data_IF_152797121668
#
_entry.id   IF_152797121668
#
_cell.length_a   1.000
_cell.length_b   1.000
_cell.length_c   1.000
_cell.angle_alpha   90.00
_cell.angle_beta   90.00
_cell.angle_gamma   90.00
#
_symmetry.space_group_name_H-M   'P 1'
#
loop_
_entity.id
_entity.type
_entity.pdbx_description
1 polymer ?
#
# COMPACT_ATOMS: atom_id res chain seq x y z
N UNK A 1 -22.83 1.55 3.52
CA UNK A 1 -21.32 0.80 3.49
C UNK A 1 -20.78 1.56 1.85
N UNK A 2 -19.38 2.03 2.45
CA UNK A 2 -18.52 2.33 1.24
C UNK A 2 -17.94 1.13 0.53
N UNK A 3 -17.53 0.92 -0.82
CA UNK A 3 -16.90 -0.08 -1.39
C UNK A 3 -16.42 0.33 -2.89
N UNK A 4 -15.20 0.40 -2.84
CA UNK A 4 -13.79 0.87 -3.86
C UNK A 4 -13.79 -0.53 -4.99
N UNK A 5 -12.63 0.28 -5.58
CA UNK A 5 -12.11 -1.01 -6.37
C UNK A 5 -10.74 -1.36 -5.84
N UNK A 6 -10.12 -1.88 -5.27
CA UNK A 6 -8.61 -2.52 -5.30
C UNK A 6 -7.38 -1.64 -5.56
N UNK A 7 -7.25 -1.34 -7.02
CA UNK A 7 -6.93 -0.58 -7.43
C UNK A 7 -6.95 0.88 -7.74
N UNK A 8 -6.17 2.12 -8.24
CA UNK A 8 -6.24 3.40 -8.16
C UNK A 8 -5.86 3.29 -9.91
N UNK A 9 -6.10 4.42 -10.44
CA UNK A 9 -5.06 5.13 -11.65
C UNK A 9 -4.04 5.52 -11.46
N UNK A 10 -3.03 5.69 -12.16
CA UNK A 10 -2.30 6.17 -12.18
C UNK A 10 -1.55 7.57 -11.14
N UNK A 11 -2.96 8.32 -11.46
CA UNK A 11 -3.07 9.62 -11.09
C UNK A 11 -4.01 10.11 -9.39
N UNK A 12 -4.08 8.71 -9.02
CA UNK A 12 -4.82 8.45 -7.95
C UNK A 12 -6.12 8.15 -8.02
N UNK A 13 -6.62 8.56 -9.18
CA UNK A 13 -8.36 8.54 -9.49
C UNK A 13 -8.64 7.00 -9.15
N UNK A 14 -10.32 7.02 -8.82
CA UNK A 14 -10.64 5.89 -8.68
C UNK A 14 -10.88 5.50 -9.85
N UNK A 15 -11.31 4.31 -10.65
CA UNK A 15 -11.87 3.78 -11.98
C UNK A 15 -13.26 3.92 -11.86
N UNK A 16 -14.04 4.48 -13.15
CA UNK A 16 -15.46 4.90 -12.84
C UNK A 16 -16.44 3.49 -13.08
N UNK A 17 -15.71 2.79 -13.52
CA UNK A 17 -16.46 1.71 -13.91
C UNK A 17 -15.93 0.28 -14.09
N UNK A 18 -16.46 -0.81 -13.73
CA UNK A 18 -15.84 -2.24 -14.08
C UNK A 18 -15.01 -2.26 -15.26
N UNK A 19 -15.78 -2.11 -16.67
CA UNK A 19 -15.29 -2.32 -17.78
C UNK A 19 -13.84 -1.38 -18.13
N UNK A 20 -13.78 -0.33 -17.09
CA UNK A 20 -12.39 0.28 -17.01
C UNK A 20 -11.29 0.05 -16.54
N UNK A 21 -11.43 -0.44 -15.12
CA UNK A 21 -10.96 -1.60 -14.72
C UNK A 21 -10.28 -2.69 -15.60
N UNK A 22 -11.31 -3.54 -16.06
CA UNK A 22 -10.66 -4.54 -16.28
C UNK A 22 -10.50 -4.29 -17.73
N UNK A 23 -10.23 -3.14 -18.67
CA UNK A 23 -9.01 -2.52 -19.27
C UNK A 23 -7.56 -2.57 -19.34
N UNK A 24 -7.70 -2.40 -18.13
CA UNK A 24 -6.35 -2.76 -17.27
C UNK A 24 -5.79 -3.13 -16.79
N UNK A 25 -6.71 -4.17 -16.21
CA UNK A 25 -6.12 -5.39 -15.78
C UNK A 25 -5.68 -6.69 -16.46
N UNK A 26 -6.19 -6.62 -17.97
CA UNK A 26 -5.67 -7.29 -18.89
C UNK A 26 -4.71 -7.12 -19.79
N UNK A 27 -3.95 -5.86 -19.21
CA UNK A 27 -2.73 -5.97 -19.74
C UNK A 27 -1.99 -6.81 -18.97
N UNK A 28 -2.28 -7.34 -18.00
CA UNK A 28 -1.33 -8.26 -17.11
C UNK A 28 -1.25 -9.64 -18.19
N UNK A 29 -0.25 -9.88 -18.44
CA UNK A 29 -0.22 -11.29 -19.12
C UNK A 29 -0.16 -12.59 -18.49
N UNK A 30 -0.23 -12.88 -17.57
CA UNK A 30 -0.85 -13.93 -16.81
C UNK A 30 -1.80 -13.59 -15.17
N UNK A 31 -2.78 -14.69 -14.97
CA UNK A 31 -3.59 -14.49 -13.94
C UNK A 31 -5.01 -14.76 -13.85
N UNK A 32 -5.32 -15.04 -15.55
CA UNK A 32 -6.81 -14.87 -16.03
C UNK A 32 -7.63 -16.14 -16.27
N UNK A 33 -6.71 -16.83 -15.47
CA UNK A 33 -7.65 -18.66 -15.40
C UNK A 33 -8.46 -18.47 -13.92
N UNK A 34 -9.90 -19.29 -14.48
CA UNK A 34 -10.92 -19.23 -13.43
C UNK A 34 -10.45 -21.00 -12.88
N UNK A 35 -9.53 -21.75 -13.60
CA UNK A 35 -9.02 -23.05 -12.74
C UNK A 35 -7.05 -22.83 -12.99
N UNK A 36 -6.76 -23.42 -12.07
CA UNK A 36 -5.69 -23.18 -11.61
C UNK A 36 -5.00 -24.57 -12.14
N UNK A 37 -3.37 -24.84 -12.81
CA UNK A 37 -2.87 -26.08 -13.16
C UNK A 37 -3.34 -27.16 -11.89
N UNK A 38 -3.45 -26.62 -10.66
CA UNK A 38 -3.47 -28.09 -9.42
C UNK A 38 -5.00 -28.43 -9.43
N UNK A 39 -6.17 -28.07 -10.91
CA UNK A 39 -7.69 -27.91 -10.35
C UNK A 39 -8.05 -27.15 -9.62
N UNK A 40 -7.41 -26.33 -9.08
CA UNK A 40 -8.60 -25.39 -7.77
C UNK A 40 -8.85 -24.15 -8.69
N UNK A 41 -10.09 -23.82 -8.49
CA UNK A 41 -10.34 -22.29 -8.81
C UNK A 41 -9.65 -21.34 -8.57
N UNK A 42 -9.87 -20.59 -9.07
CA UNK A 42 -8.99 -19.12 -8.66
C UNK A 42 -9.51 -17.97 -8.88
N UNK A 43 -10.15 -17.43 -7.47
CA UNK A 43 -11.43 -16.57 -7.60
C UNK A 43 -10.62 -15.00 -7.51
N UNK A 44 -9.59 -15.13 -7.52
CA UNK A 44 -9.25 -13.71 -7.44
C UNK A 44 -8.44 -13.32 -8.85
N UNK A 45 -8.02 -12.33 -8.22
CA UNK A 45 -7.27 -11.03 -9.66
C UNK A 45 -5.84 -10.96 -9.28
N UNK A 46 -5.11 -11.11 -10.24
CA UNK A 46 -3.43 -10.53 -10.13
C UNK A 46 -3.75 -8.94 -10.81
N UNK A 47 -2.81 -8.47 -10.21
CA UNK A 47 -2.19 -6.65 -10.41
C UNK A 47 -0.91 -6.71 -10.56
N UNK A 48 -0.84 -6.50 -11.71
CA UNK A 48 0.89 -6.28 -12.02
C UNK A 48 1.65 -5.11 -12.44
N UNK A 49 2.44 -5.21 -12.51
CA UNK A 49 3.12 -3.57 -13.38
C UNK A 49 2.68 -3.17 -14.22
N UNK A 50 2.59 -4.37 -15.45
CA UNK A 50 1.84 -3.56 -16.76
C UNK A 50 0.15 -3.18 -16.54
N UNK A 51 0.13 -3.45 -15.22
CA UNK A 51 -1.63 -2.69 -15.35
C UNK A 51 -1.53 -1.49 -14.76
N UNK A 52 -1.22 -1.67 -13.26
CA UNK A 52 -0.72 -0.63 -12.53
C UNK A 52 0.23 -0.19 -12.26
N UNK A 53 1.32 0.19 -13.41
CA UNK A 53 2.94 0.71 -12.56
C UNK A 53 2.83 1.62 -11.62
N UNK A 54 2.17 2.36 -11.15
CA UNK A 54 1.83 3.95 -9.86
C UNK A 54 2.11 2.79 -9.14
N UNK A 55 1.38 0.91 -9.08
CA UNK A 55 1.57 0.81 -7.66
C UNK A 55 2.59 -0.15 -7.11
N UNK A 56 3.63 0.03 -7.73
CA UNK A 56 5.32 -0.27 -7.64
C UNK A 56 6.02 1.07 -6.89
N UNK A 57 6.57 0.86 -5.81
CA UNK A 57 7.07 1.39 -4.67
C UNK A 57 8.13 2.19 -5.03
N UNK A 58 8.16 3.36 -5.92
CA UNK A 58 9.27 3.80 -6.04
C UNK A 58 10.04 4.51 -4.51
N UNK A 59 11.15 4.36 -4.32
CA UNK A 59 11.92 4.48 -3.15
C UNK A 59 12.16 5.87 -3.17
N UNK A 60 12.66 6.42 -4.36
CA UNK A 60 13.57 7.63 -4.44
C UNK A 60 12.24 8.84 -4.44
N UNK A 61 11.04 8.51 -4.64
CA UNK A 61 9.34 9.51 -4.83
C UNK A 61 8.75 8.61 -4.14
N UNK A 62 8.52 8.39 -2.73
CA UNK A 62 7.68 7.23 -2.15
C UNK A 62 5.85 7.95 -2.61
N UNK A 63 6.14 9.66 -2.31
CA UNK A 63 4.87 9.63 -2.21
C UNK A 63 3.86 10.14 -3.46
N UNK A 64 4.78 9.85 -5.16
CA UNK A 64 4.03 9.51 -6.28
C UNK A 64 3.79 8.01 -6.75
N UNK A 65 4.15 7.03 -5.50
CA UNK A 65 3.07 6.05 -5.93
C UNK A 65 2.12 5.68 -4.89
N UNK A 66 1.17 4.90 -5.69
CA UNK A 66 -0.25 4.85 -5.79
C UNK A 66 -0.21 3.68 -5.11
N UNK A 67 -0.94 3.45 -3.37
CA UNK A 67 -1.31 2.18 -2.73
C UNK A 67 -2.72 1.45 -3.48
N UNK A 68 -2.27 -0.07 -3.29
CA UNK A 68 -3.54 -0.94 -3.72
C UNK A 68 -4.29 -0.33 -1.96
N UNK A 69 -5.35 -0.50 -2.17
CA UNK A 69 -6.46 -0.41 -1.50
C UNK A 69 -7.49 -1.04 -0.56
N UNK A 70 -7.83 -1.22 0.45
CA UNK A 70 -9.19 -2.06 0.81
C UNK A 70 -10.19 -1.90 0.31
N UNK A 71 -10.69 -2.95 -0.47
CA UNK A 71 -12.47 -2.52 -1.15
C UNK A 71 -13.67 -1.96 -0.37
N UNK A 72 -13.75 -2.64 1.07
CA UNK A 72 -14.57 -2.36 1.97
C UNK A 72 -14.39 -2.29 3.22
N UNK A 73 -14.74 -1.66 4.12
CA UNK A 73 -14.50 -1.45 5.64
C UNK A 73 -13.99 -2.95 6.31
N UNK A 74 -13.97 -2.81 7.29
CA UNK A 74 -13.75 -4.31 7.86
C UNK A 74 -12.58 -4.47 8.72
N UNK A 75 -12.09 -5.70 9.67
CA UNK A 75 -11.43 -5.97 11.02
C UNK A 75 -10.17 -6.82 10.05
N UNK A 76 -8.64 -6.80 10.19
CA UNK A 76 -7.59 -7.30 10.04
C UNK A 76 -8.10 -8.57 11.36
N UNK A 77 -7.99 -9.61 10.63
CA UNK A 77 -8.22 -11.03 11.21
C UNK A 77 -6.53 -11.78 10.88
N UNK A 78 -6.29 -11.47 10.32
CA UNK A 78 -4.59 -12.38 9.99
C UNK A 78 -3.77 -11.30 9.25
N UNK A 79 -2.55 -11.54 9.35
CA UNK A 79 -1.08 -10.83 8.63
C UNK A 79 -0.36 -11.36 8.85
N UNK A 80 0.73 -11.09 7.83
CA UNK A 80 2.18 -11.89 7.77
C UNK A 80 2.71 -10.50 6.92
N UNK A 81 3.76 -9.76 8.02
CA UNK A 81 4.55 -8.48 7.16
C UNK A 81 6.47 -9.11 7.59
N UNK A 82 6.41 -9.46 6.23
CA UNK A 82 7.99 -9.99 6.18
C UNK A 82 9.36 -8.79 6.28
N UNK A 83 10.25 -9.12 6.78
CA UNK A 83 11.13 -7.94 6.75
C UNK A 83 11.91 -7.95 5.32
N UNK A 84 11.96 -9.16 4.52
CA UNK A 84 12.50 -8.78 3.11
C UNK A 84 11.56 -9.96 2.65
N UNK A 85 12.05 -9.72 1.02
CA UNK A 85 11.52 -11.00 0.18
C UNK A 85 11.53 -12.59 0.66
N UNK A 86 11.22 -13.45 0.72
CA UNK A 86 11.73 -14.67 0.90
C UNK A 86 12.59 -15.20 -0.50
N UNK A 87 13.92 -15.70 -0.04
CA UNK A 87 14.29 -16.39 -0.97
C UNK A 87 14.17 -17.83 -0.95
N UNK A 88 14.26 -18.44 -2.74
CA UNK A 88 13.65 -19.39 -3.24
C UNK A 88 15.40 -20.40 -3.52
N UNK A 89 16.28 -21.32 -3.22
CA UNK A 89 17.41 -21.28 -3.78
C UNK A 89 17.10 -22.79 -4.54
N UNK A 90 16.64 -22.53 -5.80
CA UNK A 90 15.95 -23.37 -6.76
C UNK A 90 18.09 -23.95 -7.32
N UNK A 91 18.47 -22.93 -7.22
CA UNK A 91 19.67 -22.72 -8.29
C UNK A 91 20.68 -21.86 -7.67
N UNK A 92 22.29 -22.83 -7.66
CA UNK A 92 23.07 -22.41 -6.23
C UNK A 92 24.20 -20.70 -6.81
N UNK A 93 23.68 -20.34 -7.76
CA UNK A 93 24.17 -19.01 -8.27
C UNK A 93 23.16 -17.90 -8.83
N UNK A 94 21.50 -18.31 -8.54
CA UNK A 94 20.31 -16.92 -8.87
C UNK A 94 19.16 -17.29 -8.26
N UNK A 95 19.10 -17.33 -6.55
CA UNK A 95 18.12 -17.05 -6.09
C UNK A 95 16.81 -16.65 -6.20
N UNK A 96 15.62 -16.64 -6.75
CA UNK A 96 14.29 -16.60 -6.76
C UNK A 96 14.37 -15.81 -5.69
N UNK A 97 13.97 -14.47 -5.74
CA UNK A 97 12.63 -13.40 -4.72
C UNK A 97 10.83 -13.48 -4.97
N UNK A 98 10.43 -13.99 -3.73
CA UNK A 98 8.96 -13.78 -3.55
C UNK A 98 8.58 -12.86 -2.47
N UNK A 99 7.45 -12.42 -2.68
CA UNK A 99 7.11 -11.35 -1.66
C UNK A 99 5.94 -12.55 -0.86
N UNK A 100 5.95 -12.88 0.69
CA UNK A 100 5.39 -13.64 1.28
C UNK A 100 4.31 -12.52 2.38
N UNK A 101 4.22 -11.53 1.82
CA UNK A 101 3.38 -10.51 3.13
C UNK A 101 1.97 -10.59 2.27
N UNK A 102 1.15 -10.47 3.24
CA UNK A 102 -0.55 -10.68 3.12
C UNK A 102 -0.89 -10.14 4.38
N UNK A 103 -2.24 -9.56 4.16
CA UNK A 103 -3.62 -9.17 5.14
C UNK A 103 -4.67 -9.95 4.52
N UNK A 104 -5.45 -10.30 5.33
CA UNK A 104 -6.65 -10.57 5.21
C UNK A 104 -7.66 -10.32 6.54
N UNK A 105 -8.55 -9.59 5.69
CA UNK A 105 -9.61 -8.45 6.76
C UNK A 105 -11.30 -8.95 5.99
N UNK A 106 -11.90 -9.27 7.65
CA UNK A 106 -13.20 -10.05 7.67
C UNK A 106 -14.10 -8.30 7.06
N UNK A 107 -14.94 -8.62 6.25
CA UNK A 107 -15.98 -7.55 6.10
C UNK A 107 -16.98 -8.00 6.01
N UNK A 108 -18.35 -7.28 6.30
CA UNK A 108 -19.68 -7.20 5.95
C UNK A 108 -20.39 -6.76 5.10
N UNK A 109 -20.53 -7.78 4.29
CA UNK A 109 -21.17 -6.53 2.47
C UNK A 109 -22.73 -6.67 3.13
N UNK A 110 -23.25 -5.48 3.12
CA UNK A 110 -24.72 -5.54 3.25
C UNK A 110 -25.74 -4.60 2.58
N UNK A 111 -25.78 -5.24 1.40
CA UNK A 111 -26.96 -4.62 0.29
C UNK A 111 -27.82 -3.92 0.37
N UNK A 112 -28.82 -4.44 1.74
CA UNK A 112 -30.05 -3.40 2.43
C UNK A 112 -29.30 -3.51 3.77
N UNK A 113 -29.18 -2.35 4.34
CA UNK A 113 -29.20 -2.37 5.72
C UNK A 113 -29.93 -3.06 6.89
N UNK A 114 -31.43 -2.89 6.34
CA UNK A 114 -32.41 -3.09 7.10
C UNK A 114 -32.85 -4.48 7.00
N UNK A 115 -32.01 -5.40 5.83
CA UNK A 115 -32.24 -6.87 5.96
C UNK A 115 -30.98 -7.80 6.42
N UNK A 116 -30.75 -8.06 7.81
CA UNK A 116 -30.02 -9.14 7.50
C UNK A 116 -30.07 -10.58 6.93
N UNK A 117 -31.02 -10.89 6.49
CA UNK A 117 -30.70 -12.13 5.52
C UNK A 117 -30.47 -11.82 4.37
N UNK A 118 -30.04 -10.87 4.07
CA UNK A 118 -29.17 -10.24 2.79
C UNK A 118 -27.67 -9.97 2.95
N UNK A 119 -27.07 -9.81 4.16
CA UNK A 119 -25.84 -9.46 4.77
C UNK A 119 -24.95 -10.93 4.02
N UNK A 120 -23.52 -10.96 3.69
CA UNK A 120 -22.52 -11.73 3.06
C UNK A 120 -21.29 -11.32 4.36
N UNK A 121 -20.73 -12.36 5.15
CA UNK A 121 -19.42 -11.97 5.73
C UNK A 121 -18.61 -12.61 4.33
N UNK A 122 -17.70 -11.67 4.00
CA UNK A 122 -16.67 -11.90 3.26
C UNK A 122 -15.38 -11.50 3.72
N UNK A 123 -13.76 -12.03 3.23
CA UNK A 123 -12.75 -12.00 4.09
C UNK A 123 -12.23 -11.50 2.63
N UNK A 124 -11.48 -10.19 2.23
CA UNK A 124 -10.68 -9.61 1.91
C UNK A 124 -9.22 -10.29 1.77
N UNK A 125 -8.97 -10.92 0.93
CA UNK A 125 -7.03 -11.52 1.04
C UNK A 125 -6.38 -10.87 -0.24
N UNK A 126 -5.29 -10.11 0.82
CA UNK A 126 -4.25 -9.37 -0.54
C UNK A 126 -2.80 -9.70 -0.29
N UNK A 127 -2.01 -10.54 -1.18
CA UNK A 127 -1.13 -11.42 -1.25
C UNK A 127 0.13 -10.79 -1.82
N UNK A 128 1.34 -11.43 -1.78
CA UNK A 128 2.21 -10.69 -2.52
C UNK A 128 2.88 -9.07 -2.80
N UNK A 129 2.29 -8.14 -1.46
CA UNK A 129 2.50 -7.58 -1.17
C UNK A 129 3.96 -6.76 -1.02
N UNK A 130 4.35 -5.80 -0.88
CA UNK A 130 5.86 -5.58 -0.69
C UNK A 130 6.27 -5.52 0.60
N UNK A 131 7.35 -6.12 1.14
CA UNK A 131 8.20 -5.98 2.14
C UNK A 131 8.59 -4.70 3.20
N UNK A 132 8.93 -5.29 4.26
CA UNK A 132 9.38 -3.51 4.68
C UNK A 132 10.72 -3.12 4.06
N UNK A 133 11.55 -3.99 3.28
CA UNK A 133 12.89 -3.61 3.06
C UNK A 133 12.31 -2.87 1.70
N UNK A 134 11.13 -2.93 1.18
CA UNK A 134 10.80 -1.84 0.19
C UNK A 134 10.49 -0.74 0.69
N UNK A 135 10.15 -0.25 1.98
CA UNK A 135 9.93 0.77 2.38
C UNK A 135 11.02 1.81 2.62
N UNK A 136 11.06 3.07 2.00
CA UNK A 136 12.07 3.76 2.87
C UNK A 136 12.03 4.59 3.75
N UNK A 137 13.14 4.73 4.27
CA UNK A 137 13.13 5.47 6.15
C UNK A 137 13.22 6.62 5.81
N UNK A 138 13.13 7.43 6.71
CA UNK A 138 13.73 8.83 6.97
C UNK A 138 14.05 9.02 8.47
N UNK A 139 15.19 9.53 8.49
CA UNK A 139 15.78 9.83 10.18
C UNK A 139 14.42 11.25 10.91
N UNK A 140 14.79 10.33 12.27
CA UNK A 140 13.87 11.21 12.66
C UNK A 140 14.67 12.20 13.61
N UNK A 141 14.11 13.52 14.30
CA UNK A 141 15.02 14.17 15.24
C UNK A 141 14.12 14.69 16.11
N UNK A 142 14.67 14.76 17.31
CA UNK A 142 14.04 15.23 18.65
C UNK A 142 14.43 16.72 18.88
N UNK A 143 13.63 17.61 19.18
CA UNK A 143 13.59 19.05 19.55
C UNK A 143 14.29 19.00 21.01
N UNK A 144 15.30 19.88 21.34
CA UNK A 144 16.26 19.44 22.62
C UNK A 144 15.79 20.70 23.53
N UNK A 145 15.28 22.12 22.85
CA UNK A 145 15.29 23.11 23.76
C UNK A 145 14.00 23.57 23.32
N UNK A 146 13.58 24.64 23.99
CA UNK A 146 12.22 25.75 24.50
C UNK A 146 12.66 27.11 24.31
N UNK A 147 11.62 27.86 24.26
CA UNK A 147 11.93 29.32 24.45
C UNK A 147 12.87 30.05 22.98
N UNK A 148 13.32 30.53 22.75
CA UNK A 148 14.22 31.16 21.68
C UNK A 148 14.39 30.16 20.37
N UNK A 149 13.43 29.16 20.68
CA UNK A 149 13.20 28.19 19.75
C UNK A 149 13.80 28.20 18.46
N UNK A 150 13.83 27.18 18.06
CA UNK A 150 13.73 26.37 16.52
C UNK A 150 12.87 26.37 15.87
N UNK A 151 13.47 28.45 15.22
CA UNK A 151 12.23 28.63 14.42
C UNK A 151 12.36 27.75 12.99
N UNK A 152 10.84 27.31 12.90
CA UNK A 152 10.39 27.14 11.64
C UNK A 152 10.42 28.22 10.29
N UNK A 153 11.12 27.33 9.11
CA UNK A 153 11.18 28.36 7.91
C UNK A 153 10.50 28.18 6.53
N UNK A 154 10.12 29.10 6.12
CA UNK A 154 9.15 28.66 4.74
C UNK A 154 9.84 27.64 3.82
N UNK A 155 8.95 26.63 3.66
CA UNK A 155 9.38 25.70 2.42
C UNK A 155 8.87 26.28 0.99
N UNK A 156 9.48 26.15 -0.23
CA UNK A 156 9.46 26.46 -1.48
C UNK A 156 9.62 25.77 -2.37
N UNK A 157 9.44 24.95 -3.84
CA UNK A 157 9.89 24.75 -4.78
C UNK A 157 10.86 25.13 -5.11
N UNK A 158 11.49 26.05 -4.85
CA UNK A 158 12.66 27.23 -5.71
C UNK A 158 13.93 26.17 -4.60
N UNK A 159 13.62 26.23 -3.38
CA UNK A 159 14.56 25.91 -2.26
C UNK A 159 15.91 25.34 -2.95
N UNK A 160 15.54 24.39 -4.05
CA UNK A 160 17.15 23.85 -4.23
C UNK A 160 18.02 24.66 -5.12
N UNK A 161 17.56 25.81 -5.69
CA UNK A 161 18.32 26.99 -6.60
C UNK A 161 18.50 28.26 -5.71
N UNK A 162 18.25 28.01 -4.01
CA UNK A 162 18.59 28.91 -3.15
C UNK A 162 19.87 28.92 -2.27
N UNK A 163 20.43 29.72 -2.26
CA UNK A 163 21.52 29.88 -1.43
C UNK A 163 21.81 30.38 -0.38
N UNK A 164 20.58 31.66 0.31
CA UNK A 164 20.37 32.03 0.93
C UNK A 164 18.88 31.40 2.29
N UNK A 165 18.78 31.04 3.30
CA UNK A 165 17.99 31.11 4.35
C UNK A 165 16.81 31.26 3.76
N UNK A 166 16.06 30.45 4.11
CA UNK A 166 14.68 30.56 3.39
C UNK A 166 13.87 32.09 4.79
N UNK A 167 13.09 32.56 4.71
CA UNK A 167 11.94 33.59 5.81
C UNK A 167 11.65 32.54 6.68
N UNK A 168 11.84 33.23 7.55
CA UNK A 168 10.75 32.66 9.32
C UNK A 168 9.06 32.64 8.46
N UNK A 169 8.87 31.46 9.21
CA UNK A 169 7.40 30.93 9.07
C UNK A 169 6.68 31.68 10.20
N UNK A 170 5.65 32.64 10.12
CA UNK A 170 4.93 33.32 10.89
C UNK A 170 3.64 32.54 10.88
N UNK A 171 3.32 33.30 12.30
CA UNK A 171 1.42 32.83 12.66
C UNK A 171 0.89 34.42 11.63
N UNK A 172 -0.73 34.15 12.13
CA UNK A 172 -1.64 34.81 11.35
C UNK A 172 -1.55 36.41 12.24
N UNK A 173 -0.37 36.39 13.18
CA UNK A 173 -0.38 38.03 13.55
C UNK A 173 1.37 38.04 13.85
N UNK A 174 1.88 37.74 12.70
CA UNK A 174 3.26 37.94 12.20
C UNK A 174 4.81 37.80 13.18
N UNK A 175 3.99 37.00 14.17
CA UNK A 175 5.31 36.02 15.25
C UNK A 175 5.86 34.67 14.43
N UNK A 176 7.15 35.00 14.87
CA UNK A 176 7.90 33.50 14.08
C UNK A 176 7.45 32.21 15.00
N UNK A 177 6.98 31.31 13.96
CA UNK A 177 6.64 29.88 14.59
C UNK A 177 8.04 29.41 14.63
N UNK A 178 7.61 28.56 16.13
CA UNK A 178 8.98 27.88 16.69
C UNK A 178 8.25 26.47 16.71
N UNK A 179 9.26 25.65 17.33
CA UNK A 179 8.99 24.22 17.65
C UNK A 179 8.95 24.33 18.87
N UNK A 180 8.27 23.05 19.79
CA UNK A 180 8.74 22.84 21.03
C UNK A 180 9.23 21.94 21.80
N UNK A 181 10.04 22.03 22.76
CA UNK A 181 10.84 20.75 23.42
C UNK A 181 9.79 19.36 22.99
N UNK A 182 10.58 18.19 22.04
CA UNK A 182 10.17 16.90 22.37
C UNK A 182 9.28 16.49 20.83
N UNK A 183 9.33 17.74 20.21
CA UNK A 183 8.62 17.75 18.81
C UNK A 183 9.37 16.95 18.12
N UNK A 184 9.05 15.42 17.39
CA UNK A 184 9.52 15.13 16.62
C UNK A 184 9.43 15.06 15.19
N UNK A 185 10.76 15.15 14.35
CA UNK A 185 10.71 15.58 13.33
C UNK A 185 11.28 14.90 11.95
N UNK A 186 10.39 14.14 11.07
CA UNK A 186 11.22 13.29 10.06
C UNK A 186 11.78 13.75 8.78
N UNK A 187 13.19 13.86 8.77
CA UNK A 187 14.15 14.22 7.59
C UNK A 187 13.55 14.27 6.07
N UNK A 188 12.99 14.82 5.25
CA UNK A 188 12.82 14.85 3.82
C UNK A 188 14.08 14.92 3.18
N UNK A 189 14.83 16.46 3.12
CA UNK A 189 16.04 16.57 2.89
C UNK A 189 16.91 17.42 3.31
N UNK A 190 18.27 17.46 3.21
CA UNK A 190 19.45 18.59 4.39
C UNK A 190 20.21 19.37 3.02
N UNK A 191 20.49 20.62 3.65
CA UNK A 191 20.66 21.59 2.70
C UNK A 191 21.53 22.60 3.27
N UNK A 192 22.95 23.14 2.86
CA UNK A 192 23.14 24.17 3.80
C UNK A 192 22.84 25.54 2.88
N UNK A 193 22.46 26.42 4.13
CA UNK A 193 21.90 27.88 3.31
C UNK A 193 22.90 28.87 4.30
N UNK A 194 23.35 30.14 3.27
CA UNK A 194 23.90 31.00 4.23
C UNK A 194 22.80 32.04 5.12
N UNK A 195 23.12 31.82 6.39
CA UNK A 195 22.35 31.85 7.23
C UNK A 195 23.36 33.19 7.90
N UNK A 196 22.96 34.75 7.98
CA UNK A 196 24.22 35.45 8.19
C UNK A 196 25.29 35.61 7.93
N UNK A 197 25.42 35.49 6.79
CA UNK A 197 26.65 35.31 5.91
C UNK A 197 27.45 33.77 6.06
N UNK A 198 27.23 33.05 7.23
CA UNK A 198 27.96 31.49 7.22
C UNK A 198 27.03 30.47 6.45
N UNK A 199 27.50 29.70 6.22
CA UNK A 199 26.89 28.18 5.85
C UNK A 199 26.17 27.19 7.23
N UNK A 200 25.27 27.30 7.13
CA UNK A 200 24.28 26.43 8.36
C UNK A 200 23.97 25.05 7.61
N UNK A 201 23.69 23.89 8.26
CA UNK A 201 23.09 23.39 8.04
C UNK A 201 21.57 23.19 8.66
N UNK A 202 20.44 22.89 7.22
CA UNK A 202 19.07 22.86 7.54
C UNK A 202 18.60 21.91 7.03
N UNK A 203 17.59 21.12 7.59
CA UNK A 203 16.62 20.12 7.04
C UNK A 203 15.31 20.38 6.63
N UNK A 204 14.71 19.96 6.05
CA UNK A 204 13.42 20.09 5.28
C UNK A 204 12.46 18.82 6.27
N UNK A 205 11.62 19.28 6.88
CA UNK A 205 10.84 18.39 7.70
C UNK A 205 9.33 18.35 7.94
N UNK A 206 9.12 17.08 8.09
CA UNK A 206 7.80 17.33 8.65
C UNK A 206 7.60 17.02 10.04
N UNK A 207 6.37 17.20 10.54
CA UNK A 207 6.26 17.26 12.26
C UNK A 207 5.93 15.25 11.90
N UNK A 208 6.41 14.98 13.48
CA UNK A 208 5.41 13.56 13.55
C UNK A 208 3.94 13.45 14.08
N UNK A 209 3.11 13.14 14.03
CA UNK A 209 1.58 13.10 14.30
C UNK A 209 1.34 11.35 14.58
N UNK A 210 1.10 10.90 15.48
CA UNK A 210 0.49 9.74 15.88
C UNK A 210 1.57 8.44 14.96
N UNK A 211 2.95 8.79 15.35
CA UNK A 211 3.61 7.87 14.77
C UNK A 211 4.40 8.32 13.08
N UNK A 212 3.85 9.18 12.44
CA UNK A 212 3.76 9.25 10.74
C UNK A 212 4.35 11.03 10.44
N UNK A 213 4.62 11.49 9.87
CA UNK A 213 4.75 12.70 8.89
C UNK A 213 3.76 12.95 8.49
N UNK A 214 3.04 14.13 8.97
CA UNK A 214 2.28 14.68 8.81
C UNK A 214 2.71 16.20 8.96
N UNK A 215 1.34 16.89 8.39
CA UNK A 215 1.12 18.59 8.21
C UNK A 215 1.90 18.83 7.00
N UNK A 216 2.40 20.46 7.32
CA UNK A 216 3.32 21.24 6.11
C UNK A 216 4.46 20.75 5.84
N UNK A 217 4.83 21.44 5.56
CA UNK A 217 6.72 21.15 5.15
C UNK A 217 7.53 22.64 5.48
N UNK A 218 8.65 22.26 6.55
CA UNK A 218 9.47 23.64 6.60
C UNK A 218 10.66 23.31 7.06
N UNK A 219 11.46 24.08 6.64
CA UNK A 219 12.90 24.19 7.26
C UNK A 219 13.24 24.58 8.08
N UNK A 220 14.43 23.70 9.09
CA UNK A 220 14.89 23.88 10.17
C UNK A 220 16.20 23.75 10.28
N UNK A 221 16.91 24.34 11.03
CA UNK A 221 18.76 24.58 11.46
C UNK A 221 18.96 23.15 12.26
N UNK A 222 19.73 22.13 12.04
CA UNK A 222 20.31 21.15 11.99
C UNK A 222 21.31 21.44 13.04
N UNK A 223 21.61 22.35 14.17
CA UNK A 223 22.08 22.60 15.13
C UNK A 223 21.88 21.83 16.22
N UNK A 224 23.15 20.90 16.33
CA UNK A 224 23.06 20.16 17.75
C UNK A 224 22.40 20.24 18.83
N UNK A 225 22.45 21.65 19.24
CA UNK A 225 21.82 22.35 20.28
C UNK A 225 20.35 22.26 20.49
N UNK A 226 19.80 22.24 18.97
CA UNK A 226 18.48 22.19 18.99
C UNK A 226 17.73 20.92 18.57
N UNK A 227 18.75 20.26 18.01
CA UNK A 227 17.87 18.66 17.44
C UNK A 227 18.96 17.37 17.19
N UNK A 228 18.29 16.56 18.13
CA UNK A 228 19.13 15.14 18.44
C UNK A 228 18.64 13.94 17.77
N UNK A 229 19.22 13.00 17.05
CA UNK A 229 18.93 12.08 16.41
C UNK A 229 17.90 11.13 17.04
N UNK A 230 16.55 10.77 16.52
CA UNK A 230 15.68 10.37 17.99
C UNK A 230 15.05 8.77 15.92
N UNK A 231 15.75 7.79 15.83
CA UNK A 231 15.54 7.10 15.00
C UNK A 231 15.15 7.66 13.69
N UNK A 232 14.68 6.55 13.51
CA UNK A 232 13.79 6.06 11.94
C UNK A 232 12.45 5.89 12.07
N UNK A 233 12.03 6.58 10.21
CA UNK A 233 10.59 6.26 10.54
C UNK A 233 10.70 5.88 9.30
N UNK A 234 9.91 4.66 8.58
CA UNK A 234 9.16 4.57 7.48
C UNK A 234 8.17 5.53 6.78
N UNK A 235 8.20 5.68 5.25
CA UNK A 235 7.27 6.57 4.27
C UNK A 235 6.83 5.74 4.00
N UNK A 236 5.58 5.94 3.96
CA UNK A 236 4.28 5.73 3.15
C UNK A 236 3.66 4.11 3.91
N UNK A 237 4.35 3.72 4.99
CA UNK A 237 3.66 2.23 5.20
C UNK A 237 2.17 2.24 5.53
N UNK A 238 1.84 1.45 5.60
CA UNK A 238 0.42 1.14 5.57
C UNK A 238 -0.27 1.29 7.21
N UNK A 239 -1.57 1.74 7.42
CA UNK A 239 -1.56 2.03 8.96
C UNK A 239 -1.56 0.26 9.66
N UNK A 240 -2.24 -0.29 8.87
CA UNK A 240 -1.81 -1.73 9.61
C UNK A 240 -0.47 -2.79 9.25
N UNK A 241 0.07 -2.08 8.74
CA UNK A 241 1.39 -2.81 8.77
C UNK A 241 2.17 -1.70 9.97
N UNK A 242 1.83 -0.49 10.57
CA UNK A 242 2.13 0.19 11.89
C UNK A 242 1.57 -0.70 12.96
N UNK A 243 0.43 -1.13 12.96
CA UNK A 243 -0.41 -2.03 13.87
C UNK A 243 0.56 -3.18 13.98
N UNK A 244 1.43 -3.90 12.63
CA UNK A 244 1.91 -4.90 12.73
C UNK A 244 3.13 -5.15 13.40
N UNK A 245 3.83 -3.63 13.04
CA UNK A 245 5.33 -3.54 13.33
C UNK A 245 5.44 -3.47 15.09
N UNK A 246 4.24 -2.51 15.62
CA UNK A 246 4.06 -2.41 16.92
C UNK A 246 3.71 -3.83 17.71
N UNK A 247 2.69 -4.77 17.14
CA UNK A 247 2.90 -6.16 17.72
C UNK A 247 3.88 -6.42 17.89
N UNK A 248 5.02 -6.58 17.28
CA UNK A 248 6.40 -6.99 17.45
C UNK A 248 6.97 -8.53 16.46
N UNK A 249 6.18 -8.77 15.75
CA UNK A 249 5.79 -10.55 14.95
C UNK A 249 6.19 -10.31 13.63
N UNK A 250 7.29 -10.61 13.49
CA UNK A 250 7.51 -10.61 11.56
C UNK A 250 8.01 -12.30 11.11
N UNK A 251 7.64 -11.80 9.99
CA UNK A 251 8.34 -12.84 9.08
C UNK A 251 7.07 -14.30 9.33
N UNK A 252 5.86 -14.37 10.60
CA UNK A 252 5.35 -15.10 10.55
C UNK A 252 4.25 -14.70 10.36
N UNK A 253 2.69 -15.86 10.69
CA UNK A 253 1.37 -15.59 10.27
C UNK A 253 0.73 -15.12 11.66
N UNK A 254 0.78 -13.98 11.86
CA UNK A 254 -0.25 -12.94 13.45
C UNK A 254 -1.82 -13.28 13.26
N UNK A 255 -2.69 -13.88 14.07
CA UNK A 255 -3.80 -13.76 14.53
C UNK A 255 -4.21 -12.73 15.34
N UNK A 256 -4.32 -11.47 14.85
CA UNK A 256 -4.74 -10.92 16.14
C UNK A 256 -5.20 -11.15 17.77
N UNK A 257 -4.92 -11.04 18.69
CA UNK A 257 -5.05 -11.26 19.87
C UNK A 257 -6.26 -10.68 20.29
N UNK A 258 -7.65 -11.08 21.07
CA UNK A 258 -7.98 -9.90 21.78
C UNK A 258 -7.90 -9.59 22.91
N UNK A 259 -7.46 -8.28 22.78
CA UNK A 259 -8.98 -7.40 22.24
C UNK A 259 -8.37 -6.31 20.78
N UNK A 260 -7.21 -6.86 20.70
CA UNK A 260 -6.17 -6.09 19.67
C UNK A 260 -7.06 -5.95 18.55
N UNK A 261 -7.72 -4.61 17.83
CA UNK A 261 -8.81 -4.82 16.72
C UNK A 261 -7.89 -3.74 15.95
N UNK A 262 -7.87 -4.32 14.84
CA UNK A 262 -6.84 -2.90 13.54
C UNK A 262 -8.46 -3.30 11.82
N UNK A 263 -8.83 -2.08 12.66
CA UNK A 263 -9.51 -1.97 11.64
C UNK A 263 -9.56 -0.97 10.33
N UNK A 264 -9.71 -0.88 9.39
CA UNK A 264 -9.44 -0.45 8.15
C UNK A 264 -10.90 -0.09 7.33
N UNK A 265 -10.86 0.91 6.77
CA UNK A 265 -12.00 1.73 5.60
C UNK A 265 -11.44 1.26 4.34
N UNK A 266 -12.35 0.96 3.61
CA UNK A 266 -12.20 1.26 2.26
C UNK A 266 -11.81 2.82 1.63
N UNK A 267 -11.03 2.18 0.57
CA UNK A 267 -10.13 3.06 0.33
C UNK A 267 -9.00 3.34 1.26
N UNK A 268 -8.43 2.61 2.32
CA UNK A 268 -7.26 2.77 2.98
C UNK A 268 -6.16 2.17 2.38
N UNK A 269 -4.92 2.49 2.19
CA UNK A 269 -3.94 1.56 2.09
C UNK A 269 -3.73 0.27 2.30
N UNK A 270 -3.42 -0.92 1.00
CA UNK A 270 -2.95 -1.94 2.03
C UNK A 270 -1.51 -2.21 1.46
N UNK A 271 -0.82 -1.49 0.52
CA UNK A 271 0.73 -1.87 0.54
C UNK A 271 1.02 -1.52 -0.91
N UNK A 272 2.19 -1.75 -1.28
CA UNK A 272 2.23 -2.18 -3.09
C UNK A 272 2.64 -3.73 -3.58
N UNK A 273 2.94 -3.53 -4.57
CA UNK A 273 3.17 -4.58 -5.51
C UNK A 273 4.23 -5.04 -5.38
N UNK A 274 4.48 -6.79 -4.61
CA UNK A 274 5.95 -7.15 -4.15
C UNK A 274 6.54 -7.68 -5.06
N UNK A 275 7.86 -8.09 -5.49
CA UNK A 275 8.72 -8.88 -6.39
C UNK A 275 8.29 -9.79 -6.50
N UNK A 276 7.95 -10.77 -8.13
CA UNK A 276 8.59 -12.26 -7.88
C UNK A 276 9.29 -12.55 -9.00
N UNK A 277 10.00 -13.03 -8.64
CA UNK A 277 10.94 -13.77 -10.19
C UNK A 277 10.48 -14.74 -10.66
N UNK A 278 10.33 -14.86 -11.76
CA UNK A 278 10.13 -16.19 -12.62
C UNK A 278 11.37 -16.49 -13.05
N UNK A 279 11.38 -17.69 -12.86
CA UNK A 279 12.64 -18.47 -13.86
C UNK A 279 11.81 -18.88 -15.73
N UNK A 280 12.55 -18.86 -16.26
CA UNK A 280 12.02 -18.49 -17.52
C UNK A 280 12.49 -20.34 -18.02
N UNK A 281 11.24 -21.00 -17.83
CA UNK A 281 11.21 -22.47 -18.12
C UNK A 281 12.54 -23.15 -18.92
N UNK A 282 12.85 -22.39 -20.18
CA UNK A 282 13.52 -23.29 -21.45
C UNK A 282 15.30 -22.59 -21.24
N UNK A 283 15.09 -21.41 -20.90
CA UNK A 283 16.33 -20.83 -20.60
C UNK A 283 16.99 -20.58 -18.41
N UNK A 284 16.06 -21.55 -17.90
CA UNK A 284 17.01 -21.48 -16.73
C UNK A 284 17.94 -22.16 -15.86
N UNK A 285 19.00 -21.12 -15.57
CA UNK A 285 18.63 -20.33 -14.78
C UNK A 285 19.31 -19.19 -15.48
N UNK A 286 20.02 -19.22 -16.56
CA UNK A 286 20.23 -17.93 -17.56
C UNK A 286 19.35 -16.75 -17.49
N UNK A 287 17.74 -16.86 -17.55
CA UNK A 287 16.50 -15.94 -17.77
C UNK A 287 15.84 -16.11 -16.27
N UNK A 288 15.92 -15.19 -15.44
CA UNK A 288 15.39 -14.61 -14.59
C UNK A 288 14.42 -13.14 -15.04
N UNK A 289 12.64 -13.14 -15.26
CA UNK A 289 12.45 -12.39 -15.24
C UNK A 289 11.74 -12.38 -13.81
N UNK A 290 12.36 -10.45 -13.67
CA UNK A 290 11.26 -9.71 -12.21
C UNK A 290 10.18 -9.40 -12.71
N UNK A 291 8.82 -9.74 -12.19
CA UNK A 291 7.40 -9.33 -11.82
C UNK A 291 7.13 -8.39 -10.74
N UNK A 292 6.46 -7.48 -11.03
CA UNK A 292 5.82 -6.77 -9.90
C UNK A 292 4.15 -7.29 -10.18
N UNK A 293 3.96 -8.13 -8.65
CA UNK A 293 2.43 -8.53 -8.46
C UNK A 293 1.95 -8.47 -6.93
N UNK A 294 0.79 -8.23 -7.22
CA UNK A 294 -0.41 -8.80 -5.99
C UNK A 294 -1.44 -9.83 -6.23
N UNK A 295 -1.88 -10.59 -5.74
CA UNK A 295 -2.85 -11.39 -5.81
C UNK A 295 -4.13 -10.85 -4.84
N UNK A 296 -5.09 -10.22 -5.42
CA UNK A 296 -6.13 -9.69 -4.33
C UNK A 296 -7.54 -11.35 -4.76
N UNK A 297 -7.94 -12.00 -3.51
CA UNK A 297 -8.83 -12.68 -3.69
C UNK A 297 -10.22 -12.13 -2.43
N UNK A 298 -11.29 -12.37 -2.59
CA UNK A 298 -12.97 -12.60 -2.17
C UNK A 298 -13.02 -13.78 -1.68
N UNK A 299 -12.91 -14.26 -0.63
CA UNK A 299 -13.22 -15.44 0.20
C UNK A 299 -14.64 -15.00 0.74
N UNK A 300 -15.40 -16.10 0.99
CA UNK A 300 -16.59 -16.39 1.78
C UNK A 300 -16.93 -17.80 2.23
N UNK A 301 -17.53 -18.17 2.75
CA UNK A 301 -18.07 -19.52 3.57
C UNK A 301 -19.29 -19.29 4.09
N UNK A 302 -19.94 -18.19 3.74
CA UNK A 302 -21.51 -17.76 4.24
C UNK A 302 -22.57 -18.81 3.31
N UNK A 303 -23.41 -19.11 3.45
CA UNK A 303 -24.26 -19.70 3.11
C UNK A 303 -25.43 -19.03 2.14
N UNK A 304 -25.35 -17.84 2.46
CA UNK A 304 -26.57 -16.43 1.29
C UNK A 304 -25.23 -16.45 0.44
N UNK A 305 -24.23 -17.03 0.28
CA UNK A 305 -23.42 -16.30 -1.42
C UNK A 305 -24.14 -16.99 -2.08
N UNK A 306 -24.85 -18.04 -2.58
CA UNK A 306 -25.31 -18.47 -3.67
C UNK A 306 -26.61 -17.56 -4.00
N UNK A 307 -27.67 -17.26 -2.80
CA UNK A 307 -28.70 -16.29 -3.38
C UNK A 307 -28.17 -15.10 -3.69
N UNK A 308 -27.19 -14.07 -2.98
CA UNK A 308 -26.32 -13.30 -3.02
C UNK A 308 -26.19 -12.76 -4.87
N UNK A 309 -25.24 -14.28 -4.97
CA UNK A 309 -24.99 -14.20 -6.39
C UNK A 309 -25.68 -14.21 -7.08
N UNK A 310 -27.11 -15.07 -7.12
CA UNK A 310 -28.04 -14.99 -8.12
C UNK A 310 -29.00 -13.90 -7.84
N UNK A 311 -29.07 -13.15 -7.05
CA UNK A 311 -29.68 -11.81 -6.93
C UNK A 311 -31.29 -12.29 -6.76
N UNK A 312 -31.52 -13.31 -5.62
CA UNK A 312 -32.53 -13.59 -5.61
C UNK A 312 -33.89 -12.71 -5.03
N UNK A 313 -32.81 -11.81 -4.46
CA UNK A 313 -34.02 -10.62 -3.85
C UNK A 313 -33.54 -9.01 -4.61
N UNK A 314 -33.10 -9.21 -5.96
CA UNK A 314 -33.31 -8.14 -6.73
C UNK A 314 -32.68 -7.04 -6.33
N UNK A 315 -32.21 -7.27 -5.50
CA UNK A 315 -31.53 -5.84 -4.98
C UNK A 315 -30.35 -5.05 -5.84
N UNK A 316 -29.24 -6.36 -7.03
CA UNK A 316 -28.10 -5.71 -6.99
C UNK A 316 -28.81 -5.52 -8.92
N UNK A 317 -28.38 -3.99 -9.41
CA UNK A 317 -28.78 -3.16 -10.24
C UNK A 317 -27.20 -3.77 -11.40
N UNK A 318 -27.14 -4.36 -12.85
CA UNK A 318 -26.38 -4.41 -13.32
C UNK A 318 -26.14 -5.40 -14.07
N UNK A 319 -24.49 -5.63 -14.51
CA UNK A 319 -24.33 -7.06 -14.58
C UNK A 319 -24.63 -8.20 -14.36
N UNK A 320 -25.13 -9.35 -14.71
CA UNK A 320 -25.46 -10.58 -13.94
C UNK A 320 -24.31 -11.31 -14.27
N UNK A 321 -23.82 -12.27 -13.15
CA UNK A 321 -23.06 -13.49 -13.41
C UNK A 321 -23.46 -15.10 -13.93
N UNK A 322 -23.04 -15.37 -14.96
CA UNK A 322 -23.72 -16.66 -15.14
C UNK A 322 -22.96 -17.92 -14.12
N UNK A 323 -24.64 -18.60 -13.86
CA UNK A 323 -23.88 -19.69 -12.31
C UNK A 323 -23.60 -20.97 -13.25
N UNK A 324 -22.53 -21.57 -13.54
CA UNK A 324 -22.15 -22.45 -13.71
C UNK A 324 -22.72 -23.66 -13.14
N UNK A 325 -22.89 -24.79 -13.79
CA UNK A 325 -23.83 -25.72 -13.29
C UNK A 325 -22.49 -27.00 -13.28
N UNK A 326 -22.59 -27.46 -12.43
CA UNK A 326 -21.79 -28.72 -11.82
C UNK A 326 -21.55 -29.74 -12.93
N UNK A 327 -20.68 -30.17 -13.87
CA UNK A 327 -20.48 -31.35 -14.62
C UNK A 327 -21.14 -30.91 -16.07
N UNK A 328 -21.06 -29.51 -16.06
CA UNK A 328 -21.06 -28.78 -17.65
C UNK A 328 -20.06 -29.05 -18.09
N UNK A 329 -19.31 -28.79 -19.70
CA UNK A 329 -18.11 -29.05 -20.23
C UNK A 329 -17.76 -27.41 -20.35
N UNK A 330 -16.68 -26.97 -20.44
CA UNK A 330 -16.24 -25.68 -20.04
C UNK A 330 -15.47 -25.24 -21.50
N UNK A 331 -15.93 -24.64 -22.53
CA UNK A 331 -14.93 -24.56 -23.80
C UNK A 331 -14.36 -23.40 -23.91
N UNK A 332 -12.99 -23.88 -23.91
CA UNK A 332 -12.56 -22.37 -24.47
C UNK A 332 -12.57 -21.80 -26.07
N UNK A 333 -12.71 -20.38 -25.78
CA UNK A 333 -12.75 -19.59 -26.85
C UNK A 333 -11.99 -19.30 -27.77
N UNK A 334 -11.61 -20.19 -29.01
CA UNK A 334 -10.65 -20.04 -29.91
C UNK A 334 -11.21 -18.69 -30.80
N UNK A 335 -9.92 -18.10 -31.13
CA UNK A 335 -9.77 -17.03 -31.95
C UNK A 335 -10.76 -17.38 -32.88
N UNK A 336 -11.35 -16.39 -33.75
CA UNK A 336 -11.82 -16.79 -34.92
C UNK A 336 -10.95 -17.27 -36.44
N UNK A 337 -10.88 -18.45 -36.32
CA UNK A 337 -9.92 -19.28 -37.47
C UNK A 337 -9.65 -20.24 -36.81
N UNK A 338 -9.67 -20.55 -35.90
CA UNK A 338 -9.28 -22.27 -35.01
C UNK A 338 -10.38 -23.47 -34.92
N UNK A 339 -10.65 -24.09 -35.87
CA UNK A 339 -11.35 -25.15 -35.45
C UNK A 339 -10.89 -25.98 -34.94
N UNK A 340 -11.14 -26.70 -33.61
CA UNK A 340 -10.63 -28.01 -33.07
C UNK A 340 -11.59 -29.13 -33.05
#
# INVERSE_FOLDING_TARGET
MNICYPVRKADGREYKNYDELLTDIRKNAHGWWLLGTNRYWHGGIHVGMSSSPATVLDPDSPEKSVPLQFMMDGEVVAWRVNRDYAVIECCQERPLRQSGTFVLVKSVYKPDEQDESSWLTLYQLYMHIAPLSEFPKRSLYRVTQTGHGVGMRKHSRYDDSREIAPDVLENKHGHARTLVQGDTLAVLQQKSFLLEQRPEPFALVQRLQDGKPAGELFWVSMRPEFLEPDGECYVCLPDWMHSALNHGVLDDVVVPPVPLKVMVKAGDAVGFLGVQDLADEDNFPQIITTDYKAHIELLSLDEHVPDVVANVKGIKTGKQFIKLKLKRPLYLRCGEGEES
#
